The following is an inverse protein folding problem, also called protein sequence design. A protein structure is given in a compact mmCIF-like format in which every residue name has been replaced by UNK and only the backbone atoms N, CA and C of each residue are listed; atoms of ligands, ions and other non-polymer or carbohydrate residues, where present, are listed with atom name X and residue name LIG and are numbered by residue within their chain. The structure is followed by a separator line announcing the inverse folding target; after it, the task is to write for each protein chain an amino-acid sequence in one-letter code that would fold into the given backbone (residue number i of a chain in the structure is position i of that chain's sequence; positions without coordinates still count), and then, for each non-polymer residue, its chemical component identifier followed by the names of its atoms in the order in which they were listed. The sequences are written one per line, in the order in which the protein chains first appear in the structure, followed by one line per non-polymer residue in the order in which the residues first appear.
data_IF_240755672452
#
_entry.id   IF_240755672452
#
_cell.length_a   1.000
_cell.length_b   1.000
_cell.length_c   1.000
_cell.angle_alpha   90.00
_cell.angle_beta   90.00
_cell.angle_gamma   90.00
#
_symmetry.space_group_name_H-M   'P 1'
#
loop_
_entity.id
_entity.type
_entity.pdbx_description
1 polymer ?
#
# COMPACT_ATOMS: atom_id res chain seq x y z
N UNK A 1 -7.55 -27.58 -10.21
CA UNK A 1 -7.41 -26.65 -9.68
C UNK A 1 -7.36 -26.12 -8.86
N UNK A 2 -6.05 -26.08 -7.74
CA UNK A 2 -5.84 -25.93 -6.44
C UNK A 2 -6.17 -24.45 -6.20
N UNK A 3 -7.13 -24.57 -4.92
CA UNK A 3 -7.67 -23.20 -4.71
C UNK A 3 -7.43 -22.55 -3.24
N UNK A 4 -6.90 -21.64 -3.01
CA UNK A 4 -6.50 -21.53 -1.74
C UNK A 4 -7.78 -20.29 -1.51
N UNK A 5 -8.40 -19.97 0.00
CA UNK A 5 -9.42 -19.07 0.85
C UNK A 5 -8.48 -18.60 1.66
N UNK A 6 -8.51 -17.57 1.85
CA UNK A 6 -8.34 -16.68 3.01
C UNK A 6 -9.33 -16.08 3.49
N UNK A 7 -9.81 -16.70 4.65
CA UNK A 7 -11.06 -15.90 5.34
C UNK A 7 -10.52 -15.54 6.32
N UNK A 8 -11.16 -13.61 6.76
CA UNK A 8 -10.80 -12.86 7.74
C UNK A 8 -12.07 -13.02 8.28
N UNK A 9 -13.21 -13.18 7.68
CA UNK A 9 -14.59 -13.32 8.59
C UNK A 9 -14.83 -14.09 9.21
N UNK A 10 -14.11 -15.33 9.37
CA UNK A 10 -14.14 -16.58 10.37
C UNK A 10 -15.40 -17.16 10.03
N UNK A 11 -15.61 -18.30 11.05
CA UNK A 11 -16.45 -19.52 10.05
C UNK A 11 -17.61 -19.19 9.81
N UNK A 12 -18.35 -18.25 10.04
CA UNK A 12 -19.74 -17.91 9.48
C UNK A 12 -20.02 -17.60 8.30
N UNK A 13 -19.12 -17.25 7.46
CA UNK A 13 -19.13 -17.27 5.92
C UNK A 13 -18.82 -18.08 4.75
N UNK A 14 -18.70 -19.70 5.67
CA UNK A 14 -17.59 -20.61 5.11
C UNK A 14 -18.63 -21.28 4.29
N UNK A 15 -20.00 -21.23 4.74
CA UNK A 15 -20.94 -21.58 3.56
C UNK A 15 -21.60 -21.34 2.42
N UNK A 16 -21.03 -19.74 2.67
CA UNK A 16 -21.45 -19.30 1.53
C UNK A 16 -20.44 -19.03 0.75
N UNK A 17 -18.86 -19.52 1.22
CA UNK A 17 -17.69 -19.42 0.48
C UNK A 17 -17.99 -20.64 -0.23
N UNK A 18 -18.47 -21.65 0.44
CA UNK A 18 -18.34 -23.00 -0.64
C UNK A 18 -19.38 -22.89 -1.61
N UNK A 19 -20.68 -22.27 -1.45
CA UNK A 19 -21.72 -22.05 -2.06
C UNK A 19 -20.87 -21.30 -3.87
N UNK A 20 -20.06 -20.13 -3.19
CA UNK A 20 -19.90 -19.02 -4.41
C UNK A 20 -18.58 -19.83 -5.03
N UNK A 21 -17.47 -20.51 -4.45
CA UNK A 21 -16.23 -21.32 -4.85
C UNK A 21 -16.60 -22.34 -5.58
N UNK A 22 -16.74 -22.55 -6.62
CA UNK A 22 -17.44 -24.41 -7.24
C UNK A 22 -16.22 -24.89 -7.86
N UNK A 23 -14.57 -24.57 -7.47
CA UNK A 23 -13.47 -25.10 -8.10
C UNK A 23 -13.68 -26.78 -7.33
N UNK A 24 -13.30 -27.69 -8.06
CA UNK A 24 -12.89 -28.98 -7.19
C UNK A 24 -12.17 -29.00 -6.41
N UNK A 25 -10.98 -28.65 -6.02
CA UNK A 25 -10.49 -28.33 -4.89
C UNK A 25 -10.13 -27.12 -3.91
N UNK A 26 -10.90 -27.13 -3.02
CA UNK A 26 -11.28 -25.36 -2.42
C UNK A 26 -10.12 -25.81 -0.74
N UNK A 27 -9.25 -25.06 -0.11
CA UNK A 27 -9.13 -25.23 0.88
C UNK A 27 -9.35 -23.76 1.64
N UNK A 28 -10.48 -23.75 2.79
CA UNK A 28 -10.66 -22.46 3.16
C UNK A 28 -9.59 -22.28 4.61
N UNK A 29 -9.07 -21.34 4.45
CA UNK A 29 -7.78 -21.22 6.02
C UNK A 29 -8.24 -19.84 6.66
N UNK A 30 -9.17 -20.14 7.72
CA UNK A 30 -9.95 -18.67 8.49
C UNK A 30 -8.59 -18.38 9.29
N UNK A 31 -8.49 -17.45 8.92
CA UNK A 31 -7.23 -16.20 9.52
C UNK A 31 -7.87 -15.26 10.53
N UNK A 32 -8.78 -15.37 11.24
CA UNK A 32 -9.63 -14.38 11.49
C UNK A 32 -8.90 -14.60 12.98
N UNK A 33 -8.20 -15.78 13.88
CA UNK A 33 -8.11 -16.23 14.98
C UNK A 33 -6.40 -16.22 15.15
N UNK A 34 -5.86 -16.48 13.78
CA UNK A 34 -4.44 -16.28 13.64
C UNK A 34 -3.56 -15.79 13.62
N UNK A 35 -2.31 -15.37 14.26
CA UNK A 35 -1.55 -14.47 15.22
C UNK A 35 -0.35 -13.85 13.38
N UNK A 36 -1.05 -12.76 12.37
CA UNK A 36 -0.39 -12.45 11.24
C UNK A 36 -0.11 -11.11 11.64
N UNK A 37 1.37 -10.85 11.74
CA UNK A 37 1.50 -9.32 12.01
C UNK A 37 1.60 -8.71 10.60
N UNK A 38 1.64 -7.52 10.52
CA UNK A 38 1.68 -5.99 8.97
C UNK A 38 3.27 -6.52 8.73
N UNK A 39 3.28 -6.52 7.08
CA UNK A 39 4.47 -6.55 6.43
C UNK A 39 4.69 -4.77 6.82
N UNK A 40 6.39 -5.04 7.48
CA UNK A 40 6.92 -4.11 7.72
C UNK A 40 7.84 -3.15 6.52
N UNK A 41 7.50 -4.57 5.07
CA UNK A 41 8.16 -3.71 4.07
C UNK A 41 9.69 -4.10 4.46
N UNK A 42 10.40 -4.61 4.92
CA UNK A 42 11.96 -4.82 5.44
C UNK A 42 12.78 -5.30 4.21
N UNK A 43 11.72 -6.01 2.96
CA UNK A 43 12.60 -6.43 2.30
C UNK A 43 13.41 -7.75 1.72
N UNK A 44 13.65 -8.36 3.38
CA UNK A 44 14.21 -9.63 3.77
C UNK A 44 14.20 -10.78 2.85
N UNK A 45 12.62 -11.23 2.61
CA UNK A 45 12.11 -11.95 1.03
C UNK A 45 12.54 -12.01 -0.03
N UNK A 46 12.68 -10.63 -0.38
CA UNK A 46 13.56 -10.20 -1.31
C UNK A 46 15.25 -10.16 -1.54
N UNK A 47 15.87 -9.98 -0.50
CA UNK A 47 17.18 -9.54 -0.89
C UNK A 47 18.21 -9.68 0.24
N UNK A 48 18.01 -10.67 1.26
CA UNK A 48 18.70 -10.83 2.16
C UNK A 48 18.12 -12.80 2.41
N UNK A 49 16.81 -13.17 2.08
CA UNK A 49 16.51 -14.64 2.63
C UNK A 49 15.21 -14.91 1.03
N UNK A 50 15.70 -15.12 0.27
CA UNK A 50 14.65 -14.55 -1.10
C UNK A 50 14.38 -15.55 -0.90
N UNK A 51 12.59 -15.72 -0.78
CA UNK A 51 11.56 -16.66 -0.85
C UNK A 51 11.01 -16.53 0.85
N UNK A 52 11.87 -16.06 1.80
CA UNK A 52 11.07 -16.58 3.11
C UNK A 52 10.97 -15.44 4.00
N UNK A 53 10.31 -14.85 4.37
CA UNK A 53 10.07 -14.00 5.48
C UNK A 53 10.79 -13.68 6.77
N UNK A 54 11.03 -12.57 7.08
CA UNK A 54 11.79 -12.32 8.04
C UNK A 54 10.90 -12.67 9.71
N UNK A 55 10.05 -11.94 9.21
CA UNK A 55 8.61 -12.44 10.60
C UNK A 55 7.97 -13.55 10.27
N UNK A 56 8.28 -14.64 11.90
CA UNK A 56 8.26 -15.72 12.35
C UNK A 56 6.75 -15.46 13.24
N UNK A 57 5.62 -15.66 12.15
CA UNK A 57 4.12 -15.82 12.16
C UNK A 57 3.45 -17.10 11.90
N UNK A 58 2.12 -17.45 11.97
CA UNK A 58 0.85 -18.23 11.23
C UNK A 58 1.65 -17.96 9.88
N UNK A 59 1.70 -16.56 9.38
CA UNK A 59 2.05 -16.48 7.64
C UNK A 59 2.27 -17.24 6.91
N UNK A 60 3.83 -18.29 7.99
CA UNK A 60 4.63 -18.87 7.60
C UNK A 60 3.68 -20.35 6.58
N UNK A 61 2.69 -20.77 7.01
CA UNK A 61 2.01 -21.79 6.84
C UNK A 61 1.20 -21.53 5.54
N UNK A 62 0.84 -20.00 5.30
CA UNK A 62 -0.34 -19.55 4.36
C UNK A 62 1.10 -19.59 3.18
N UNK A 63 2.27 -19.34 3.36
CA UNK A 63 2.79 -18.88 2.15
C UNK A 63 3.20 -20.38 1.33
N UNK A 64 3.21 -21.20 2.76
CA UNK A 64 3.67 -22.95 2.11
C UNK A 64 2.46 -23.40 1.08
N UNK A 65 0.97 -22.56 1.73
CA UNK A 65 0.15 -23.42 1.01
C UNK A 65 -0.04 -22.37 -0.03
N UNK A 66 0.51 -21.11 -0.26
CA UNK A 66 0.26 -20.13 -1.94
C UNK A 66 1.16 -21.26 -3.00
N UNK A 67 2.42 -21.79 -2.30
CA UNK A 67 3.24 -22.23 -3.25
C UNK A 67 2.78 -23.41 -4.27
N UNK A 68 1.19 -23.93 -3.64
CA UNK A 68 0.97 -25.12 -4.48
C UNK A 68 -0.56 -25.03 -4.93
N UNK A 69 -0.54 -23.55 -5.30
CA UNK A 69 -2.04 -22.78 -5.59
C UNK A 69 -2.15 -21.98 -6.63
N UNK A 70 -2.78 -22.75 -7.45
CA UNK A 70 -2.86 -21.95 -8.65
C UNK A 70 -4.32 -20.81 -8.42
N UNK A 71 -4.72 -20.61 -7.81
CA UNK A 71 -5.90 -19.78 -7.18
C UNK A 71 -6.25 -19.16 -6.22
N UNK A 72 -6.01 -17.76 -5.55
CA UNK A 72 -6.16 -17.28 -4.49
C UNK A 72 -7.53 -16.87 -4.15
N UNK A 73 -8.50 -16.71 -3.42
CA UNK A 73 -9.65 -15.56 -2.92
C UNK A 73 -9.46 -15.12 -1.82
N UNK A 74 -9.58 -14.22 -1.73
CA UNK A 74 -9.52 -13.41 -0.41
C UNK A 74 -10.73 -13.45 0.13
N UNK A 75 -11.08 -12.95 1.39
CA UNK A 75 -12.71 -12.83 1.73
C UNK A 75 -12.51 -11.95 2.96
N UNK A 76 -13.17 -10.87 3.09
CA UNK A 76 -13.00 -9.87 4.00
C UNK A 76 -13.47 -8.68 4.06
N UNK A 77 -13.91 -8.35 5.10
CA UNK A 77 -15.06 -7.33 5.29
C UNK A 77 -14.69 -6.00 4.67
N UNK A 78 -14.94 -4.82 4.61
CA UNK A 78 -14.88 -3.58 3.86
C UNK A 78 -14.86 -2.61 5.06
N UNK A 79 -14.09 -1.41 4.87
CA UNK A 79 -14.15 0.02 5.34
C UNK A 79 -13.05 0.84 4.53
N UNK A 80 -13.84 2.13 4.77
CA UNK A 80 -13.56 3.21 3.45
C UNK A 80 -14.11 2.81 1.96
N UNK A 81 -14.47 1.72 1.99
CA UNK A 81 -14.67 1.63 0.52
C UNK A 81 -14.08 0.83 -0.17
N UNK A 82 -13.07 -0.07 0.66
CA UNK A 82 -12.31 -1.18 0.72
C UNK A 82 -11.82 -2.16 1.15
N UNK A 83 -11.22 -3.35 0.82
CA UNK A 83 -11.24 -4.13 2.05
C UNK A 83 -10.53 -3.79 3.51
N UNK A 84 -10.78 -4.09 4.96
CA UNK A 84 -10.50 -3.90 6.07
C UNK A 84 -8.87 -4.12 6.44
N UNK A 85 -8.08 -3.97 7.20
CA UNK A 85 -7.14 -3.56 7.83
C UNK A 85 -6.80 -5.35 8.03
N UNK A 86 -7.54 -6.43 8.02
CA UNK A 86 -7.40 -7.51 8.36
C UNK A 86 -7.07 -8.37 6.96
N UNK A 87 -7.79 -8.02 5.80
CA UNK A 87 -8.19 -8.51 4.27
C UNK A 87 -6.56 -7.99 3.77
N UNK A 88 -6.46 -6.73 4.17
CA UNK A 88 -5.38 -5.89 2.97
C UNK A 88 -4.25 -6.74 4.44
N UNK A 89 -4.09 -6.95 5.34
CA UNK A 89 -2.93 -7.53 6.23
C UNK A 89 -2.44 -8.90 5.58
N UNK A 90 -3.49 -9.76 5.44
CA UNK A 90 -3.10 -11.24 4.67
C UNK A 90 -2.57 -10.70 3.14
N UNK A 91 -3.17 -9.48 2.39
CA UNK A 91 -2.91 -9.33 0.93
C UNK A 91 -1.02 -8.60 1.27
N UNK A 92 -0.92 -7.96 2.02
CA UNK A 92 0.22 -7.53 2.28
C UNK A 92 1.35 -8.01 2.66
N UNK A 93 1.39 -9.37 2.50
CA UNK A 93 2.21 -10.08 3.26
C UNK A 93 3.10 -11.65 2.11
N UNK A 94 1.96 -11.13 0.90
CA UNK A 94 2.09 -12.16 -0.30
C UNK A 94 4.09 -11.80 -0.82
N UNK A 95 3.99 -11.10 -0.33
CA UNK A 95 5.64 -10.72 -1.22
C UNK A 95 6.71 -11.62 -1.27
N UNK A 96 6.72 -12.57 -0.60
CA UNK A 96 7.41 -13.65 -0.50
C UNK A 96 7.32 -14.36 -1.93
N UNK A 97 6.04 -14.34 -2.88
CA UNK A 97 5.59 -15.15 -4.29
C UNK A 97 6.07 -14.76 -5.09
N UNK A 98 6.93 -13.23 -4.92
CA UNK A 98 7.27 -12.69 -5.93
C UNK A 98 8.91 -12.51 -5.88
N UNK A 99 9.61 -12.23 -6.53
CA UNK A 99 11.03 -12.05 -6.86
C UNK A 99 11.41 -10.20 -6.66
N UNK A 100 12.62 -9.66 -6.50
CA UNK A 100 13.52 -8.18 -6.67
C UNK A 100 13.26 -8.33 -7.99
N UNK A 101 13.69 -8.74 -8.69
CA UNK A 101 13.58 -8.65 -10.25
C UNK A 101 12.79 -7.89 -10.89
N UNK A 102 12.65 -7.25 -11.91
CA UNK A 102 11.80 -6.44 -12.72
C UNK A 102 11.59 -6.51 -13.67
N UNK A 103 10.52 -6.69 -14.18
CA UNK A 103 10.27 -6.78 -15.93
C UNK A 103 8.72 -5.91 -16.08
N UNK A 104 8.52 -5.82 -17.31
CA UNK A 104 7.28 -5.49 -18.30
C UNK A 104 5.68 -6.47 -18.32
N UNK A 105 4.69 -6.67 -17.41
CA UNK A 105 3.75 -7.52 -17.97
C UNK A 105 2.35 -6.62 -17.84
N UNK A 106 1.94 -6.58 -18.79
CA UNK A 106 0.41 -5.97 -19.68
C UNK A 106 1.08 -4.75 -19.78
N UNK A 107 2.62 -3.92 -20.06
CA UNK A 107 2.60 -2.73 -20.07
C UNK A 107 2.77 -2.13 -18.85
N UNK A 108 2.91 -2.90 -18.27
CA UNK A 108 3.40 -2.38 -16.64
C UNK A 108 4.72 -2.88 -16.04
N UNK A 109 5.65 -1.61 -15.33
CA UNK A 109 6.60 -2.45 -14.61
C UNK A 109 6.36 -3.10 -13.17
N UNK A 110 6.73 -4.64 -13.64
CA UNK A 110 6.28 -5.68 -12.63
C UNK A 110 7.48 -5.99 -11.93
N UNK A 111 7.37 -6.67 -10.32
CA UNK A 111 8.12 -7.86 -10.31
C UNK A 111 7.96 -9.22 -11.07
N UNK A 112 9.09 -9.93 -10.46
CA UNK A 112 8.61 -11.32 -11.66
C UNK A 112 8.41 -11.86 -10.42
N UNK A 113 7.45 -13.32 -10.67
CA UNK A 113 6.70 -14.31 -10.05
C UNK A 113 7.89 -15.34 -9.31
N UNK A 114 8.27 -15.29 -8.68
CA UNK A 114 8.97 -16.60 -7.66
C UNK A 114 8.21 -18.10 -8.00
N UNK A 115 7.64 -18.44 -7.85
CA UNK A 115 7.00 -19.88 -7.88
C UNK A 115 5.56 -19.77 -9.26
N UNK A 116 5.05 -19.55 -9.52
CA UNK A 116 3.86 -19.48 -10.86
C UNK A 116 2.98 -18.32 -10.35
N UNK A 117 2.37 -18.54 -11.52
CA UNK A 117 0.85 -17.13 -11.59
C UNK A 117 -0.08 -17.49 -10.48
N UNK A 118 -0.68 -16.16 -10.23
CA UNK A 118 -1.71 -16.84 -8.82
C UNK A 118 -3.04 -16.26 -9.54
N UNK A 119 -4.14 -16.74 -10.03
CA UNK A 119 -5.16 -15.94 -10.04
C UNK A 119 -5.76 -15.55 -8.87
N UNK A 120 -6.68 -14.52 -9.36
CA UNK A 120 -6.52 -13.37 -7.73
C UNK A 120 -8.53 -13.17 -8.08
N UNK A 121 -8.79 -13.61 -6.77
CA UNK A 121 -10.58 -13.17 -6.53
C UNK A 121 -10.70 -12.79 -5.06
N UNK A 122 -11.63 -12.03 -5.35
CA UNK A 122 -12.00 -11.08 -3.70
C UNK A 122 -13.97 -11.34 -3.35
N UNK A 123 -13.81 -11.81 -2.42
CA UNK A 123 -15.56 -12.48 -1.55
C UNK A 123 -15.49 -11.31 -0.23
N UNK A 124 -16.39 -10.17 -0.66
CA UNK A 124 -16.43 -8.58 0.47
C UNK A 124 -17.29 -8.99 1.16
N UNK A 125 -17.64 -8.01 2.25
CA UNK A 125 -18.79 -7.84 2.71
C UNK A 125 -18.62 -6.60 3.24
N UNK A 126 -20.18 -5.91 3.20
CA UNK A 126 -20.14 -4.80 3.67
C UNK A 126 -20.10 -3.88 2.28
N UNK A 127 -20.00 -2.28 2.63
CA UNK A 127 -20.28 -1.00 1.32
C UNK A 127 -18.87 -1.02 0.42
N UNK A 128 -19.24 -1.29 -0.77
CA UNK A 128 -17.74 -0.93 -1.51
C UNK A 128 -18.52 -0.80 -3.05
N UNK A 129 -17.61 0.32 -3.84
CA UNK A 129 -18.16 -0.32 -5.22
C UNK A 129 -17.18 -1.11 -5.49
N UNK A 130 -18.36 -1.91 -6.56
CA UNK A 130 -17.83 -3.01 -7.36
C UNK A 130 -17.14 -3.32 -8.37
N UNK A 131 -17.07 -1.87 -9.32
CA UNK A 131 -16.28 -2.02 -10.63
C UNK A 131 -14.67 -1.84 -9.72
N UNK A 132 -14.42 -0.47 -8.89
CA UNK A 132 -13.34 -0.57 -7.61
C UNK A 132 -12.82 -2.00 -7.40
N UNK A 133 -13.74 -3.09 -6.54
CA UNK A 133 -12.79 -4.05 -6.41
C UNK A 133 -12.45 -5.02 -7.30
N UNK A 134 -13.26 -4.61 -8.86
CA UNK A 134 -12.96 -5.29 -9.62
C UNK A 134 -11.53 -5.24 -10.35
N UNK A 135 -11.28 -3.93 -10.36
CA UNK A 135 -10.16 -2.85 -10.55
C UNK A 135 -9.06 -3.65 -9.78
N UNK A 136 -9.23 -3.63 -8.68
CA UNK A 136 -8.21 -4.33 -7.61
C UNK A 136 -7.75 -5.36 -7.92
N UNK A 137 -8.64 -6.75 -8.04
CA UNK A 137 -8.45 -8.01 -8.52
C UNK A 137 -7.64 -7.89 -9.52
N UNK A 138 -7.92 -7.11 -10.22
CA UNK A 138 -7.08 -7.14 -11.90
C UNK A 138 -5.97 -6.77 -11.78
N UNK A 139 -5.44 -5.60 -11.03
CA UNK A 139 -3.87 -5.06 -10.72
C UNK A 139 -3.47 -5.79 -10.19
N UNK A 140 -4.19 -7.17 -8.83
CA UNK A 140 -3.57 -7.15 -7.82
C UNK A 140 -2.80 -9.09 -8.98
N UNK A 141 -3.83 -9.69 -9.64
CA UNK A 141 -3.79 -10.43 -10.46
C UNK A 141 -2.42 -9.94 -11.50
N UNK A 142 -2.59 -9.42 -11.91
CA UNK A 142 -1.46 -8.89 -13.09
C UNK A 142 -0.16 -8.84 -12.70
N UNK A 143 -0.13 -8.42 -10.95
CA UNK A 143 1.13 -8.34 -10.18
C UNK A 143 1.46 -9.17 -9.83
N UNK A 144 0.91 -10.25 -9.59
CA UNK A 144 0.90 -11.67 -9.18
C UNK A 144 1.05 -12.56 -10.68
N UNK A 145 1.08 -12.23 -11.68
CA UNK A 145 1.29 -12.69 -13.06
C UNK A 145 -0.61 -13.79 -13.18
N UNK A 146 -1.19 -14.15 -12.51
CA UNK A 146 -2.34 -14.38 -13.07
C UNK A 146 -3.46 -13.56 -13.80
N UNK A 147 -4.70 -14.03 -13.44
CA UNK A 147 -5.87 -13.05 -13.80
C UNK A 147 -6.67 -12.95 -12.56
N UNK A 148 -7.01 -11.75 -13.18
CA UNK A 148 -8.60 -11.90 -12.28
C UNK A 148 -9.74 -13.15 -12.21
N UNK A 149 -10.25 -13.32 -11.22
CA UNK A 149 -11.42 -14.25 -11.20
C UNK A 149 -12.50 -13.44 -10.61
N UNK A 150 -12.17 -11.94 -10.51
CA UNK A 150 -13.49 -11.29 -10.17
C UNK A 150 -13.30 -10.55 -8.57
N UNK A 151 -14.63 -9.75 -8.38
CA UNK A 151 -15.33 -9.59 -6.85
C UNK A 151 -16.64 -9.54 -6.95
N UNK A 152 -17.03 -10.45 -5.86
CA UNK A 152 -18.15 -10.27 -5.42
C UNK A 152 -18.73 -10.04 -3.72
N UNK A 153 -19.94 -9.69 -4.20
CA UNK A 153 -20.37 -9.32 -2.83
C UNK A 153 -20.94 -10.50 -2.30
N UNK A 154 -20.80 -10.69 -0.82
CA UNK A 154 -20.96 -11.50 0.13
C UNK A 154 -22.86 -11.08 0.58
N UNK A 155 -23.54 -11.76 0.49
CA UNK A 155 -24.90 -11.47 0.73
C UNK A 155 -25.22 -11.83 2.14
N UNK A 156 -25.16 -10.43 2.96
CA UNK A 156 -24.93 -10.71 4.74
C UNK A 156 -25.86 -9.57 4.77
N UNK A 157 -26.88 -9.23 5.50
CA UNK A 157 -27.69 -7.74 5.77
C UNK A 157 -26.76 -7.22 6.43
N UNK A 158 -26.01 -6.32 6.03
CA UNK A 158 -25.34 -4.75 6.70
C UNK A 158 -26.50 -4.20 6.71
N UNK A 159 -26.27 -3.15 7.81
CA UNK A 159 -27.43 -2.19 8.22
C UNK A 159 -26.19 -1.37 7.02
N UNK A 160 -26.90 -0.72 6.24
CA UNK A 160 -25.91 0.51 4.92
C UNK A 160 -25.35 0.98 5.90
N UNK A 161 -24.45 1.42 6.12
CA UNK A 161 -23.13 2.21 5.51
C UNK A 161 -23.72 3.33 4.78
N UNK A 162 -24.07 4.07 4.52
CA UNK A 162 -24.31 5.27 3.57
C UNK A 162 -22.83 6.09 3.63
N UNK A 163 -22.30 5.95 2.41
CA UNK A 163 -20.99 7.57 2.38
C UNK A 163 -21.84 8.68 2.31
N UNK A 164 -21.69 9.08 3.37
CA UNK A 164 -22.60 10.51 3.93
C UNK A 164 -21.39 11.36 2.72
N UNK A 165 -21.95 12.09 2.17
CA UNK A 165 -21.42 13.10 0.82
C UNK A 165 -22.10 14.62 1.65
N UNK A 166 -21.90 14.77 3.05
CA UNK A 166 -22.09 15.70 3.11
C UNK A 166 -21.00 16.65 2.86
N UNK A 167 -21.60 18.06 2.78
CA UNK A 167 -20.94 19.18 2.43
C UNK A 167 -19.32 19.60 3.16
N UNK A 168 -18.62 19.11 2.43
CA UNK A 168 -17.22 19.14 3.36
C UNK A 168 -17.27 20.95 3.56
N UNK A 169 -17.04 21.64 4.72
CA UNK A 169 -16.68 22.37 5.11
C UNK A 169 -15.27 22.90 4.56
N UNK A 170 -15.06 23.47 3.76
CA UNK A 170 -13.55 24.53 3.42
C UNK A 170 -12.91 25.01 4.24
N UNK A 171 -11.88 24.71 4.84
CA UNK A 171 -11.05 25.55 5.86
C UNK A 171 -10.71 26.91 5.32
N UNK A 172 -11.13 27.96 6.02
CA UNK A 172 -10.60 29.08 5.68
C UNK A 172 -9.28 29.44 6.27
N UNK A 173 -9.01 28.98 7.55
CA UNK A 173 -7.85 29.29 8.48
C UNK A 173 -6.74 29.08 7.44
N UNK A 174 -5.61 30.08 7.77
CA UNK A 174 -4.44 29.83 7.03
C UNK A 174 -3.81 28.52 7.80
N UNK A 175 -2.68 27.91 7.26
CA UNK A 175 -2.03 27.05 7.39
C UNK A 175 -0.72 27.49 8.87
N UNK A 176 -0.88 26.86 9.96
CA UNK A 176 -0.31 27.88 11.16
C UNK A 176 0.39 26.39 11.84
N UNK A 177 -0.61 25.20 11.72
CA UNK A 177 0.30 23.90 12.28
C UNK A 177 -0.19 22.64 11.34
N UNK A 178 0.82 21.68 11.63
CA UNK A 178 0.48 20.71 10.37
C UNK A 178 0.98 19.25 11.24
N UNK A 179 -0.27 18.72 11.40
CA UNK A 179 -0.05 17.45 12.11
C UNK A 179 0.87 16.32 10.56
N UNK A 180 1.42 15.52 11.10
CA UNK A 180 2.03 14.56 10.20
C UNK A 180 2.44 13.12 10.44
N UNK A 181 1.24 12.31 9.56
CA UNK A 181 1.19 11.01 10.20
C UNK A 181 2.25 10.06 9.58
N UNK A 182 3.72 9.34 10.45
CA UNK A 182 4.22 8.54 8.86
C UNK A 182 3.49 7.33 9.21
N UNK A 183 2.50 6.88 8.01
CA UNK A 183 1.80 5.85 7.63
C UNK A 183 2.64 4.41 7.55
N UNK A 184 3.69 4.59 7.49
CA UNK A 184 5.00 3.45 7.01
C UNK A 184 5.39 2.30 8.09
N UNK A 185 4.49 1.01 7.68
CA UNK A 185 4.93 -0.08 8.94
C UNK A 185 6.64 -0.31 9.13
N UNK A 186 7.29 0.51 8.18
CA UNK A 186 9.08 0.29 8.69
C UNK A 186 9.37 1.16 9.53
N UNK A 187 10.35 0.95 10.95
CA UNK A 187 11.00 1.73 11.93
C UNK A 187 11.31 3.24 11.25
N UNK A 188 11.13 4.22 11.78
CA UNK A 188 11.95 5.75 10.79
C UNK A 188 12.98 5.52 10.56
N UNK A 189 13.73 5.10 10.91
CA UNK A 189 15.39 4.89 10.76
C UNK A 189 15.35 4.39 9.40
N UNK A 190 14.37 3.25 8.64
CA UNK A 190 14.90 2.51 7.84
C UNK A 190 13.86 2.82 7.01
N UNK A 191 13.06 3.84 7.24
CA UNK A 191 11.53 4.07 6.31
C UNK A 191 11.89 5.25 5.27
N UNK A 192 11.52 4.99 4.07
CA UNK A 192 11.83 5.84 2.97
C UNK A 192 11.07 7.09 3.02
N UNK A 193 9.66 7.12 3.81
CA UNK A 193 8.69 7.87 4.16
C UNK A 193 8.91 8.61 5.34
N UNK A 194 9.93 8.61 5.92
CA UNK A 194 10.35 9.15 6.58
C UNK A 194 11.69 10.74 6.70
N UNK A 195 12.66 9.80 5.51
CA UNK A 195 12.76 10.29 5.15
C UNK A 195 12.56 11.37 3.78
N UNK A 196 11.56 11.55 3.59
CA UNK A 196 10.62 12.15 2.42
C UNK A 196 10.10 13.07 3.27
N UNK A 197 9.36 12.96 4.11
CA UNK A 197 8.43 13.77 5.33
C UNK A 197 9.42 14.57 6.04
N UNK A 198 11.12 14.45 6.20
CA UNK A 198 12.24 15.34 6.62
C UNK A 198 12.51 15.85 5.57
N UNK A 199 12.59 15.74 4.30
CA UNK A 199 12.64 16.86 3.14
C UNK A 199 11.82 17.71 2.39
N UNK A 200 10.23 17.35 2.85
CA UNK A 200 9.57 17.84 2.44
C UNK A 200 9.18 19.28 4.24
N UNK A 201 9.38 18.73 5.20
CA UNK A 201 9.34 19.56 6.29
C UNK A 201 10.49 20.95 6.33
N UNK A 202 11.56 20.34 5.59
CA UNK A 202 12.46 21.76 5.17
C UNK A 202 11.83 22.76 4.13
N UNK A 203 10.74 22.54 3.51
CA UNK A 203 10.35 23.20 2.66
C UNK A 203 9.21 24.11 3.98
N UNK A 204 9.10 23.83 4.78
CA UNK A 204 8.25 24.89 5.65
C UNK A 204 8.99 25.60 6.83
N UNK A 205 10.56 25.53 6.80
CA UNK A 205 11.32 26.18 7.21
C UNK A 205 11.06 27.62 6.99
N UNK A 206 11.55 28.72 7.92
CA UNK A 206 11.04 30.14 7.93
C UNK A 206 9.91 30.70 7.63
N UNK A 207 8.71 29.58 7.02
CA UNK A 207 7.23 30.30 6.68
C UNK A 207 6.01 30.37 7.89
N UNK A 208 6.68 30.49 9.57
CA UNK A 208 6.56 29.71 10.54
C UNK A 208 5.08 29.29 10.73
N UNK A 209 5.19 28.26 10.10
CA UNK A 209 4.25 26.75 10.13
C UNK A 209 5.25 25.68 10.90
N UNK A 210 4.02 26.03 12.15
CA UNK A 210 5.01 24.43 12.96
C UNK A 210 4.39 22.97 12.69
N UNK A 211 5.05 22.16 12.98
CA UNK A 211 4.78 20.69 12.53
C UNK A 211 4.82 19.71 13.87
N UNK A 212 4.30 18.58 13.98
CA UNK A 212 4.68 17.41 14.63
C UNK A 212 4.45 16.08 13.64
N UNK A 213 5.06 14.89 14.41
CA UNK A 213 5.42 13.81 13.11
C UNK A 213 5.13 12.46 14.26
N UNK A 214 3.92 11.76 14.33
CA UNK A 214 3.53 10.43 15.13
C UNK A 214 4.32 9.25 13.76
N UNK A 215 4.80 8.40 14.09
CA UNK A 215 5.08 7.05 13.39
C UNK A 215 4.10 5.94 13.53
N UNK A 216 3.34 5.85 13.16
CA UNK A 216 2.83 4.25 13.52
C UNK A 216 3.32 2.80 13.37
N UNK A 217 4.43 3.04 12.93
CA UNK A 217 5.19 1.77 13.11
C UNK A 217 5.84 1.46 14.81
N UNK A 218 5.78 2.62 15.44
CA UNK A 218 5.75 2.50 16.54
C UNK A 218 4.14 2.44 17.45
N UNK A 219 3.43 1.37 18.28
CA UNK A 219 2.53 1.34 18.69
C UNK A 219 2.44 1.90 19.65
N UNK A 220 3.32 2.44 20.53
CA UNK A 220 3.01 3.33 21.70
C UNK A 220 2.74 4.94 21.33
N UNK A 221 2.69 5.34 20.13
CA UNK A 221 2.17 6.66 19.94
C UNK A 221 1.00 7.00 19.22
N UNK A 222 0.62 5.39 18.74
CA UNK A 222 -0.84 5.35 18.59
C UNK A 222 -1.70 6.52 18.92
N UNK A 223 -1.86 6.60 20.44
CA UNK A 223 -2.57 7.13 21.56
C UNK A 223 -2.31 9.08 21.11
N UNK A 224 -1.54 8.53 21.35
CA UNK A 224 -1.29 10.68 20.82
C UNK A 224 -1.15 11.02 19.07
N UNK A 225 -0.96 10.21 18.46
CA UNK A 225 -1.33 9.97 16.92
C UNK A 225 -2.49 10.11 16.98
N UNK A 226 -3.87 9.51 17.42
CA UNK A 226 -5.54 10.09 17.46
C UNK A 226 -5.95 10.91 17.60
N UNK A 227 -4.91 11.30 19.28
CA UNK A 227 -5.21 12.85 19.88
C UNK A 227 -5.16 14.05 18.87
N UNK A 228 -3.55 14.07 18.56
CA UNK A 228 -3.58 14.89 17.38
C UNK A 228 -4.09 15.16 15.97
N UNK A 229 -4.63 13.73 15.57
CA UNK A 229 -5.20 13.60 14.15
C UNK A 229 -7.12 14.42 14.81
N UNK A 230 -7.25 14.11 15.91
CA UNK A 230 -8.88 14.25 16.34
C UNK A 230 -8.58 15.93 17.13
N UNK A 231 -7.60 16.86 17.14
CA UNK A 231 -7.54 18.23 17.81
C UNK A 231 -7.37 18.98 16.86
N UNK A 232 -6.55 18.73 15.77
CA UNK A 232 -5.87 19.62 14.62
C UNK A 232 -6.72 19.90 13.19
N UNK A 233 -6.40 20.84 12.85
CA UNK A 233 -7.79 21.15 11.05
C UNK A 233 -6.77 20.55 10.18
N UNK A 234 -5.33 20.70 10.59
CA UNK A 234 -4.14 20.15 8.98
C UNK A 234 -3.97 19.15 9.35
N UNK A 235 -4.27 17.98 8.45
CA UNK A 235 -3.48 16.59 9.04
C UNK A 235 -2.60 15.83 7.43
N UNK A 236 -1.44 16.07 7.03
CA UNK A 236 -0.98 15.09 6.41
C UNK A 236 -0.17 13.45 6.83
N UNK A 237 -0.95 12.80 5.94
CA UNK A 237 -0.98 11.65 6.11
C UNK A 237 0.07 10.97 5.04
N UNK A 238 1.51 10.38 5.46
CA UNK A 238 2.66 10.04 4.39
C UNK A 238 2.50 8.75 4.71
N UNK A 239 2.49 7.96 3.29
CA UNK A 239 2.86 6.30 3.70
C UNK A 239 3.41 6.09 2.03
N UNK A 240 4.02 4.40 2.02
CA UNK A 240 4.31 3.96 0.70
C UNK A 240 3.13 2.85 0.25
N UNK A 241 2.79 2.68 -0.96
CA UNK A 241 2.02 1.93 -1.82
C UNK A 241 2.76 0.89 -1.56
N UNK A 242 1.51 -0.36 -0.80
CA UNK A 242 2.01 -1.48 -0.73
C UNK A 242 0.63 -2.38 -1.57
N UNK A 243 0.87 -3.38 -2.03
CA UNK A 243 0.02 -4.22 -3.06
C UNK A 243 -1.81 -3.30 -3.28
N UNK A 244 -0.93 -2.44 -4.75
CA UNK A 244 -1.93 -1.58 -5.08
C UNK A 244 -2.50 -0.74 -4.09
N UNK A 245 -2.76 -0.52 -2.95
CA UNK A 245 -3.69 0.51 -1.90
C UNK A 245 -2.49 1.01 -0.89
N UNK A 246 -3.49 1.49 0.44
CA UNK A 246 -2.91 1.47 1.23
C UNK A 246 -2.05 0.58 2.77
N UNK A 247 -1.13 0.82 3.06
CA UNK A 247 -0.41 -0.23 4.07
C UNK A 247 -1.38 -1.08 5.19
N UNK A 248 -1.72 -2.07 5.27
CA UNK A 248 -2.43 -2.82 6.39
C UNK A 248 -2.34 -2.08 8.09
N UNK A 249 -1.19 -1.94 8.21
CA UNK A 249 -0.75 -0.83 9.72
C UNK A 249 -1.45 0.03 9.46
N UNK A 250 -1.64 0.97 8.55
CA UNK A 250 -1.98 2.23 8.24
C UNK A 250 -3.76 2.35 8.14
N UNK A 251 -4.04 1.17 7.52
CA UNK A 251 -5.80 0.80 7.46
C UNK A 251 -6.14 0.45 8.97
N UNK A 252 -5.19 -0.28 10.03
CA UNK A 252 -5.82 -0.27 11.51
C UNK A 252 -5.85 1.21 11.89
N UNK A 253 -4.78 2.03 12.14
CA UNK A 253 -4.94 2.82 12.39
C UNK A 253 -5.88 3.58 12.38
N UNK A 254 -6.49 4.12 10.98
CA UNK A 254 -7.50 5.14 10.26
C UNK A 254 -8.75 4.06 10.68
N UNK A 255 -9.20 2.83 10.68
CA UNK A 255 -9.94 2.17 11.14
C UNK A 255 -10.57 2.62 12.41
N UNK A 256 -9.22 2.77 13.86
CA UNK A 256 -9.62 2.74 14.96
C UNK A 256 -10.14 4.32 15.36
N UNK A 257 -9.76 5.50 14.04
CA UNK A 257 -10.37 6.90 14.67
C UNK A 257 -11.98 6.96 14.30
N UNK A 258 -12.55 7.69 15.31
CA UNK A 258 -14.04 7.84 15.33
C UNK A 258 -14.57 8.74 13.73
N UNK A 259 -15.11 8.17 13.37
CA UNK A 259 -16.23 9.00 12.46
C UNK A 259 -16.69 10.12 12.55
N UNK A 260 -16.75 10.83 14.01
CA UNK A 260 -17.22 12.01 14.09
C UNK A 260 -16.49 12.95 15.22
N UNK A 261 -16.34 14.19 14.50
CA UNK A 261 -15.37 15.46 14.98
C UNK A 261 -16.32 16.36 15.12
N UNK A 262 -15.38 17.15 16.44
CA UNK A 262 -16.15 17.90 16.58
C UNK A 262 -15.54 19.75 16.42
N UNK A 263 -14.74 19.53 14.86
CA UNK A 263 -13.72 20.87 14.26
C UNK A 263 -13.75 20.04 12.84
N UNK A 264 -13.98 21.49 12.29
CA UNK A 264 -13.34 21.23 10.82
C UNK A 264 -11.92 20.12 10.60
N UNK A 265 -11.54 19.38 9.59
CA UNK A 265 -10.65 18.75 9.96
C UNK A 265 -10.37 18.76 7.98
N UNK A 266 -9.05 19.14 7.49
CA UNK A 266 -8.61 18.34 6.52
C UNK A 266 -7.21 17.83 6.35
N UNK A 267 -7.55 16.96 5.94
CA UNK A 267 -6.83 15.32 5.81
C UNK A 267 -6.10 15.62 3.71
N UNK A 268 -4.62 16.05 4.13
CA UNK A 268 -3.89 15.45 2.90
C UNK A 268 -3.05 14.33 2.27
N UNK A 269 -2.75 14.00 1.71
CA UNK A 269 -1.66 12.39 1.35
C UNK A 269 -0.42 12.81 0.79
N UNK A 270 0.20 12.04 1.42
CA UNK A 270 2.04 12.03 0.62
C UNK A 270 2.11 10.87 0.48
N UNK A 271 1.70 10.29 -1.21
CA UNK A 271 1.59 8.73 -1.68
C UNK A 271 2.74 8.77 -2.32
N UNK A 272 3.85 7.63 -1.87
CA UNK A 272 5.16 7.27 -2.83
C UNK A 272 5.17 5.27 -2.94
N UNK A 273 5.95 5.26 -4.08
CA UNK A 273 6.27 3.80 -4.49
C UNK A 273 7.16 3.78 -4.95
N UNK A 274 7.95 2.16 -5.41
CA UNK A 274 8.60 1.47 -5.89
C UNK A 274 8.92 1.95 -7.40
N UNK A 275 8.07 1.59 -8.30
CA UNK A 275 8.17 2.47 -9.56
C UNK A 275 7.59 3.54 -10.00
N UNK A 276 7.94 3.84 -11.12
CA UNK A 276 7.72 5.52 -11.50
C UNK A 276 6.51 5.53 -11.94
N UNK A 277 5.80 4.49 -12.29
CA UNK A 277 4.90 5.15 -13.03
C UNK A 277 3.53 5.93 -12.37
N UNK A 278 2.96 6.78 -12.92
CA UNK A 278 2.03 7.43 -12.10
C UNK A 278 0.64 6.60 -11.92
N UNK A 279 0.05 5.58 -13.20
CA UNK A 279 -0.78 4.51 -12.89
C UNK A 279 -0.86 3.69 -11.56
N UNK A 280 0.33 3.19 -11.29
CA UNK A 280 0.68 2.65 -10.26
C UNK A 280 -0.36 3.44 -9.03
N UNK A 281 -0.78 4.35 -8.89
CA UNK A 281 -1.09 4.85 -7.44
C UNK A 281 -2.44 5.29 -8.10
N UNK A 282 -2.77 5.47 -9.30
CA UNK A 282 -4.36 5.81 -9.36
C UNK A 282 -5.55 4.99 -8.70
N UNK A 283 -5.49 3.63 -8.05
CA UNK A 283 -6.56 2.82 -7.43
C UNK A 283 -6.24 3.41 -6.30
N UNK A 284 -5.33 3.78 -5.56
CA UNK A 284 -4.96 3.74 -4.05
C UNK A 284 -5.70 5.42 -4.21
N UNK A 285 -5.44 6.49 -4.93
CA UNK A 285 -5.47 7.53 -5.55
C UNK A 285 -7.34 7.85 -4.70
N UNK A 286 -8.08 7.34 -5.45
CA UNK A 286 -9.47 7.04 -5.88
C UNK A 286 -10.00 6.69 -4.40
N UNK A 287 -9.42 5.57 -3.61
CA UNK A 287 -9.46 5.61 -2.40
C UNK A 287 -9.69 6.74 -1.38
N UNK A 288 -8.40 7.18 -1.56
CA UNK A 288 -7.73 8.33 -0.88
C UNK A 288 -8.70 9.52 -0.93
N UNK A 289 -9.60 9.96 -1.90
CA UNK A 289 -10.54 10.61 -2.39
C UNK A 289 -11.94 11.12 -1.53
N UNK A 290 -12.16 9.84 -1.39
CA UNK A 290 -13.56 9.29 -0.05
C UNK A 290 -13.14 9.47 0.81
N UNK A 291 -11.79 8.56 1.43
CA UNK A 291 -11.47 8.80 2.99
C UNK A 291 -11.90 9.24 3.46
N UNK A 292 -11.05 10.92 3.75
CA UNK A 292 -11.58 11.32 4.82
C UNK A 292 -12.80 12.31 5.07
N UNK A 293 -14.00 12.24 3.86
CA UNK A 293 -15.36 12.41 4.16
C UNK A 293 -15.92 11.29 5.08
N UNK A 294 -15.46 10.14 5.12
CA UNK A 294 -15.51 8.87 6.50
C UNK A 294 -15.05 8.82 7.74
N UNK A 295 -14.36 10.31 7.51
CA UNK A 295 -13.57 10.50 9.05
C UNK A 295 -13.69 12.23 9.43
N UNK A 296 -15.07 12.75 8.96
CA UNK A 296 -15.47 13.80 9.20
C UNK A 296 -14.39 14.89 8.59
N UNK A 297 -13.71 14.78 8.16
CA UNK A 297 -12.67 15.65 7.24
C UNK A 297 -12.78 15.70 5.74
N UNK A 298 -12.24 17.23 5.23
CA UNK A 298 -12.17 17.47 3.82
C UNK A 298 -11.11 16.94 3.14
N UNK A 299 -11.35 16.64 1.71
CA UNK A 299 -9.58 16.37 1.05
C UNK A 299 -8.86 17.35 0.66
N UNK A 300 -7.84 17.18 1.03
CA UNK A 300 -6.69 17.95 0.53
C UNK A 300 -5.47 18.14 -0.37
N UNK A 301 -6.22 17.15 -1.27
CA UNK A 301 -5.09 16.62 -2.04
C UNK A 301 -4.29 15.17 -1.91
N UNK A 302 -3.64 14.31 -3.21
CA UNK A 302 -2.42 13.49 -2.84
C UNK A 302 -1.45 14.33 -3.37
N UNK A 303 -0.53 14.15 -3.31
CA UNK A 303 0.91 14.05 -3.65
C UNK A 303 1.17 12.76 -4.03
N UNK A 304 1.88 12.99 -5.24
CA UNK A 304 1.73 11.13 -5.59
C UNK A 304 3.52 11.35 -6.35
N UNK A 305 4.21 10.44 -5.74
CA UNK A 305 5.60 9.94 -6.99
C UNK A 305 6.28 8.81 -6.65
N UNK A 306 6.70 8.46 -7.81
CA UNK A 306 7.25 7.10 -8.07
C UNK A 306 8.68 6.79 -7.33
N UNK A 307 9.46 6.15 -7.53
CA UNK A 307 10.78 5.69 -7.57
C UNK A 307 11.42 5.77 -6.58
N UNK A 308 10.81 5.75 -5.13
CA UNK A 308 11.47 5.60 -4.23
C UNK A 308 11.84 4.50 -3.59
N UNK A 309 12.38 3.68 -3.83
CA UNK A 309 13.20 2.69 -3.88
C UNK A 309 14.75 2.79 -3.87
N UNK A 310 15.39 3.72 -4.06
CA UNK A 310 16.00 4.33 -4.76
C UNK A 310 16.91 4.89 -3.31
N UNK A 311 15.88 5.39 -2.11
CA UNK A 311 15.79 5.90 -1.35
C UNK A 311 16.91 5.25 -0.27
N UNK A 312 16.61 3.77 -0.75
CA UNK A 312 17.13 3.06 0.21
C UNK A 312 18.38 2.20 -0.19
N UNK A 313 18.56 2.07 -1.33
CA UNK A 313 19.24 0.59 -2.36
C UNK A 313 20.25 1.91 -2.84
N UNK A 314 20.46 2.98 -2.78
CA UNK A 314 21.58 4.21 -3.00
C UNK A 314 22.42 4.62 -2.49
N UNK A 315 23.70 5.10 -2.87
CA UNK A 315 24.82 6.09 -2.11
C UNK A 315 23.58 7.89 -1.73
N UNK A 316 24.78 7.98 -0.77
CA UNK A 316 23.47 9.17 0.12
C UNK A 316 23.33 10.39 -0.72
N UNK A 317 24.16 10.97 -1.45
CA UNK A 317 24.24 11.94 -2.65
C UNK A 317 23.20 11.61 -3.67
N UNK A 318 23.15 10.39 -4.10
CA UNK A 318 21.53 10.13 -5.24
C UNK A 318 20.20 10.14 -4.53
N UNK A 319 20.68 9.64 -2.69
CA UNK A 319 19.25 9.62 -2.11
C UNK A 319 19.01 11.23 -1.78
N UNK A 320 20.04 11.81 -1.72
CA UNK A 320 19.38 13.54 -1.78
C UNK A 320 18.80 14.21 -2.55
N UNK A 321 18.91 13.18 -3.85
CA UNK A 321 18.55 13.71 -4.98
C UNK A 321 17.10 12.87 -5.08
N UNK A 322 17.25 12.01 -5.12
CA UNK A 322 15.63 11.66 -4.91
C UNK A 322 15.04 12.61 -3.84
N UNK A 323 14.96 12.92 -3.04
CA UNK A 323 13.80 13.31 -2.06
C UNK A 323 14.15 14.91 -1.99
N UNK A 324 15.13 15.66 -2.55
CA UNK A 324 14.98 17.33 -2.69
C UNK A 324 13.43 17.76 -3.15
N UNK A 325 13.19 17.16 -4.45
CA UNK A 325 11.97 17.88 -4.83
C UNK A 325 10.66 17.55 -3.69
N UNK A 326 10.75 17.24 -2.86
CA UNK A 326 9.91 17.17 -1.93
C UNK A 326 9.86 18.49 -1.20
N UNK A 327 11.36 19.02 -0.66
CA UNK A 327 11.59 20.42 -0.03
C UNK A 327 10.42 21.68 -0.69
N UNK A 328 10.57 21.61 -2.37
CA UNK A 328 10.14 22.36 -3.41
C UNK A 328 8.43 22.33 -2.98
N UNK A 329 7.85 20.38 -2.79
CA UNK A 329 6.54 20.50 -2.32
C UNK A 329 5.86 21.20 -0.91
N UNK A 330 6.87 20.83 -0.37
CA UNK A 330 6.69 21.21 0.92
C UNK A 330 6.77 22.91 1.37
N UNK A 331 7.61 23.66 0.48
CA UNK A 331 7.13 25.37 0.38
C UNK A 331 6.08 25.64 -0.44
N UNK A 332 5.45 24.70 -1.89
CA UNK A 332 4.04 24.98 -2.54
C UNK A 332 3.10 24.23 -1.47
N UNK A 333 3.24 23.93 -0.57
CA UNK A 333 2.08 23.31 0.43
C UNK A 333 1.89 24.28 1.47
N UNK A 334 2.91 25.00 1.86
CA UNK A 334 3.02 26.07 3.19
C UNK A 334 2.09 27.29 2.57
N UNK A 335 2.07 27.17 1.06
CA UNK A 335 1.58 28.83 0.52
C UNK A 335 -0.23 27.87 0.39
N UNK A 336 -0.23 26.83 -0.26
CA UNK A 336 -1.93 26.49 -0.71
C UNK A 336 -2.48 25.91 1.01
N UNK A 337 -1.93 25.47 1.35
CA UNK A 337 -2.36 24.65 2.30
C UNK A 337 -2.90 23.28 2.15
N UNK A 338 -2.97 22.60 0.78
CA UNK A 338 -2.90 21.49 0.32
C UNK A 338 -2.21 21.31 -1.03
N UNK A 339 -2.60 20.24 -1.36
CA UNK A 339 -2.28 19.21 -2.68
C UNK A 339 -2.99 19.47 -3.79
N UNK A 340 -4.38 20.21 -4.04
CA UNK A 340 -5.17 20.52 -4.79
C UNK A 340 -4.89 21.54 -6.13
N UNK A 341 -3.53 21.60 -6.33
CA UNK A 341 -2.74 22.11 -7.18
C UNK A 341 -2.15 22.04 -8.18
N UNK A 342 -1.80 22.29 -9.47
CA UNK A 342 -1.29 22.17 -10.46
C UNK A 342 0.03 21.21 -10.69
N UNK A 343 0.55 22.07 -9.81
CA UNK A 343 2.14 21.78 -9.46
C UNK A 343 2.10 20.28 -8.84
N UNK A 344 1.62 19.57 -7.27
CA UNK A 344 1.16 18.80 -6.94
C UNK A 344 0.78 17.48 -8.26
N UNK A 345 -0.09 17.81 -8.98
CA UNK A 345 0.06 16.62 -10.49
C UNK A 345 0.71 16.34 -11.18
N UNK A 346 1.21 17.88 -10.90
CA UNK A 346 2.66 17.21 -12.43
C UNK A 346 3.69 16.83 -11.30
N UNK A 347 4.04 16.66 -10.17
CA UNK A 347 4.95 15.84 -9.99
C UNK A 347 4.70 14.46 -9.26
N UNK A 348 3.29 14.16 -9.89
CA UNK A 348 3.51 12.59 -10.60
C UNK A 348 4.36 12.02 -11.04
N UNK A 349 5.01 12.55 -12.22
CA UNK A 349 5.59 12.68 -13.20
C UNK A 349 4.93 11.52 -14.86
N UNK A 350 5.49 10.96 -15.31
CA UNK A 350 4.60 10.08 -16.50
C UNK A 350 3.35 9.16 -15.82
N UNK A 351 2.32 8.88 -16.13
CA UNK A 351 1.29 8.32 -15.91
C UNK A 351 2.10 6.67 -16.46
N UNK A 352 2.41 6.59 -17.73
CA UNK A 352 2.78 5.74 -17.98
C UNK A 352 4.27 5.88 -18.77
N UNK A 353 4.72 4.97 -19.25
CA UNK A 353 6.08 4.88 -20.13
C UNK A 353 5.30 4.62 -21.74
N UNK A 354 5.71 5.96 -22.33
CA UNK A 354 5.35 5.29 -24.03
C UNK A 354 6.15 3.42 -24.70
N UNK A 355 5.37 2.90 -25.06
CA UNK A 355 5.38 1.80 -25.92
C UNK A 355 7.14 1.79 -26.24
N UNK A 356 7.86 2.59 -27.21
CA UNK A 356 8.58 2.50 -27.35
C UNK A 356 9.83 2.82 -26.18
N UNK A 357 9.82 3.61 -25.10
CA UNK A 357 10.78 3.60 -24.02
C UNK A 357 10.63 2.66 -23.31
N UNK A 358 9.16 2.05 -23.21
CA UNK A 358 9.51 0.15 -22.54
C UNK A 358 10.41 -0.53 -22.84
N UNK A 359 10.15 -0.41 -24.20
CA UNK A 359 11.01 -1.96 -24.97
C UNK A 359 12.35 -1.32 -25.29
N UNK A 360 12.86 -0.04 -25.18
CA UNK A 360 14.00 0.37 -24.75
C UNK A 360 14.57 0.31 -23.44
N UNK A 361 13.81 -0.08 -22.84
CA UNK A 361 14.36 0.29 -21.09
C UNK A 361 14.43 -1.09 -20.93
N UNK A 362 13.45 -2.25 -21.29
CA UNK A 362 13.39 -3.65 -21.69
C UNK A 362 14.45 -3.94 -21.58
N UNK A 363 15.35 -3.62 -22.84
CA UNK A 363 16.22 -4.50 -23.85
C UNK A 363 17.72 -4.00 -23.52
N UNK A 364 18.09 -2.28 -23.22
CA UNK A 364 19.18 -1.99 -22.25
C UNK A 364 19.80 -1.99 -20.86
N UNK A 365 18.10 -1.53 -20.42
CA UNK A 365 18.42 -1.15 -19.11
C UNK A 365 17.66 -2.10 -18.11
N UNK A 366 17.18 -3.01 -18.34
CA UNK A 366 16.71 -4.57 -17.50
C UNK A 366 17.59 -5.08 -16.84
N UNK A 367 18.51 -5.80 -17.52
CA UNK A 367 19.34 -6.44 -17.07
C UNK A 367 20.52 -5.67 -16.01
N UNK A 368 20.80 -4.40 -16.68
CA UNK A 368 21.92 -3.97 -15.46
C UNK A 368 21.03 -3.32 -14.22
N UNK A 369 19.91 -3.35 -14.28
CA UNK A 369 19.01 -3.32 -13.28
C UNK A 369 18.62 -4.16 -11.94
N UNK A 370 18.36 -5.33 -12.79
CA UNK A 370 18.34 -6.56 -11.73
C UNK A 370 19.71 -7.05 -11.53
N UNK A 371 20.56 -6.92 -12.59
CA UNK A 371 22.42 -7.27 -11.88
C UNK A 371 22.33 -6.28 -10.90
N UNK A 372 22.32 -5.05 -10.52
CA UNK A 372 21.90 -3.99 -9.00
C UNK A 372 21.36 -4.91 -8.25
N UNK A 373 20.10 -5.25 -8.39
CA UNK A 373 19.52 -5.81 -6.85
C UNK A 373 20.08 -7.18 -6.57
N UNK A 374 20.85 -8.07 -7.91
CA UNK A 374 22.13 -8.99 -7.15
C UNK A 374 22.81 -8.59 -6.37
N UNK A 375 23.75 -7.97 -6.60
CA UNK A 375 24.90 -6.89 -6.42
C UNK A 375 24.00 -6.39 -4.92
N UNK A 376 23.21 -5.61 -4.95
CA UNK A 376 22.93 -4.73 -3.63
C UNK A 376 22.63 -5.95 -2.92
N UNK A 377 21.65 -7.40 -2.50
CA UNK A 377 21.42 -8.73 -1.63
C UNK A 377 22.46 -9.08 -1.57
N UNK A 378 23.94 -9.50 -2.50
CA UNK A 378 24.84 -9.76 -2.00
C UNK A 378 25.92 -9.00 -0.67
N UNK A 379 25.96 -7.47 -1.07
CA UNK A 379 26.25 -6.28 -0.20
C UNK A 379 25.50 -6.90 1.09
N UNK A 380 23.93 -7.05 1.51
CA UNK A 380 23.83 -7.23 2.55
C UNK A 380 23.69 -9.03 3.31
N UNK A 381 24.54 -9.66 2.61
CA UNK A 381 25.10 -10.92 2.61
C UNK A 381 24.19 -11.64 2.63
N UNK A 382 23.18 -11.71 1.50
CA UNK A 382 22.77 -12.82 0.51
C UNK A 382 23.69 -14.00 -0.12
N UNK A 383 23.39 -14.80 0.00
CA UNK A 383 24.20 -15.95 0.01
C UNK A 383 23.46 -16.79 -1.18
N UNK A 384 22.21 -16.85 -1.32
CA UNK A 384 21.28 -17.37 -2.64
C UNK A 384 20.98 -16.69 -3.45
N UNK A 385 20.04 -17.38 -4.72
CA UNK A 385 19.86 -16.83 -6.00
C UNK A 385 18.59 -16.12 -5.22
N UNK A 386 18.66 -14.82 -6.16
CA UNK A 386 17.30 -13.68 -6.01
C UNK A 386 16.17 -14.63 -6.68
N UNK A 387 16.17 -15.66 -6.92
CA UNK A 387 14.83 -16.71 -7.57
C UNK A 387 14.79 -18.04 -7.30
N UNK A 388 15.66 -17.97 -5.54
CA UNK A 388 15.21 -18.98 -4.99
C UNK A 388 14.62 -19.46 -4.76
N UNK A 389 13.21 -20.72 -4.62
CA UNK A 389 12.00 -21.40 -3.92
C UNK A 389 12.26 -22.08 -2.71
N UNK A 390 12.53 -21.47 -1.49
CA UNK A 390 12.64 -22.34 -0.44
C UNK A 390 11.43 -23.71 0.00
N UNK A 391 10.65 -23.31 -0.98
CA UNK A 391 8.62 -24.43 0.12
C UNK A 391 8.63 -24.97 -1.23
N UNK A 392 9.18 -25.57 -2.69
CA UNK A 392 8.90 -26.42 -3.72
C UNK A 392 9.55 -27.73 -2.54
N UNK A 393 10.49 -28.10 -2.71
CA UNK A 393 10.96 -29.30 -1.72
C UNK A 393 10.72 -29.72 -0.31
N UNK A 394 9.88 -29.08 0.64
CA UNK A 394 9.42 -29.56 1.39
C UNK A 394 8.24 -30.14 1.26
#
# INVERSE_FOLDING_TARGET
MKTLVLNTLGKEVSKQIKTLIKDKEVEIVDTSNMKIAHCMGCNQCWLKTPGICAIKDDYEEIIKKLVETESLWIVSDTHFGFLDYKGKRVMDRIVPMLNMTIGFRDGWMRHEVRYHPLNTGLLYKGDADQAMMEDWCKRTAVNIGGHSLGAIALQVKSEKCRMKSEAVVSLNSKLSHLVIINGSPRVAKFSNTDKIIHSFVKGLEGTGITWELHNLSNRKEWDAAREAVLSHERILIAFPLYVECIPSLMLEFLESLPSERNQPCQISFLLHGGMDEGNEFRFCEQILQGLPAQLGCSFGGTLIHGGSFGIRTREDAVKAKIVAPYEKMGRLFAQSGNFLTPEAKKFTGPEQYPWLVRKMVSLLFMKKVNKGFEDFAKSWGCTRSLDDKPYIDE
#
